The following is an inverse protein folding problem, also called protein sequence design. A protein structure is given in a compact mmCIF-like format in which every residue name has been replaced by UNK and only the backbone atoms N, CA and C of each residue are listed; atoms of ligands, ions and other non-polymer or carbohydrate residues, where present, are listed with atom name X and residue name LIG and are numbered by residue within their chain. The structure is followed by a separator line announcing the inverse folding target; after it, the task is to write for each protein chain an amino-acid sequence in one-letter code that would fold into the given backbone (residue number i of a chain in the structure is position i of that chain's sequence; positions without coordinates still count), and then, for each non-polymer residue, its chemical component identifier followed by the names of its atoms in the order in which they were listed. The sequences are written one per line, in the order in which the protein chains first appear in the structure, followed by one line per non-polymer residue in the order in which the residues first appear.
data_IF_972606114348
#
_entry.id   IF_972606114348
#
_cell.length_a   1.000
_cell.length_b   1.000
_cell.length_c   1.000
_cell.angle_alpha   90.00
_cell.angle_beta   90.00
_cell.angle_gamma   90.00
#
_symmetry.space_group_name_H-M   'P 1'
#
loop_
_entity.id
_entity.type
_entity.pdbx_description
1 polymer ?
#
# COMPACT_ATOMS: atom_id res chain seq x y z
N UNK A 1 -70.63 20.12 -23.47
CA UNK A 1 -69.38 21.22 -24.10
C UNK A 1 -68.50 20.88 -22.97
N UNK A 2 -67.30 20.53 -24.14
CA UNK A 2 -65.92 20.14 -23.28
C UNK A 2 -65.85 20.46 -22.11
N UNK A 3 -64.49 19.43 -21.38
CA UNK A 3 -63.31 20.63 -20.54
C UNK A 3 -62.84 19.04 -20.62
N UNK A 4 -62.16 18.53 -20.84
CA UNK A 4 -61.15 17.75 -20.50
C UNK A 4 -59.70 18.38 -20.98
N UNK A 5 -59.13 19.42 -20.05
CA UNK A 5 -58.42 20.27 -20.13
C UNK A 5 -57.44 20.72 -18.62
N UNK A 6 -57.20 19.37 -17.71
CA UNK A 6 -56.14 19.86 -16.53
C UNK A 6 -54.57 19.65 -17.08
N UNK A 7 -54.31 20.97 -18.04
CA UNK A 7 -52.52 20.79 -18.35
C UNK A 7 -51.89 21.25 -16.92
N UNK A 8 -51.40 19.73 -16.79
CA UNK A 8 -50.00 19.24 -15.52
C UNK A 8 -49.11 20.46 -16.13
N UNK A 9 -49.12 21.44 -15.71
CA UNK A 9 -48.43 22.57 -15.69
C UNK A 9 -47.77 22.43 -14.19
N UNK A 10 -46.73 21.50 -14.08
CA UNK A 10 -46.00 21.95 -12.95
C UNK A 10 -45.50 23.50 -13.00
N UNK A 11 -46.15 23.93 -12.02
CA UNK A 11 -45.45 25.67 -11.88
C UNK A 11 -44.06 25.32 -11.68
N UNK A 12 -42.81 26.32 -12.92
CA UNK A 12 -41.73 26.17 -12.64
C UNK A 12 -41.42 26.88 -11.15
N UNK A 13 -41.28 26.01 -9.77
CA UNK A 13 -40.70 26.78 -8.79
C UNK A 13 -39.28 27.29 -8.87
N UNK A 14 -38.97 28.59 -8.40
CA UNK A 14 -37.41 29.02 -9.15
C UNK A 14 -36.38 27.94 -8.14
N UNK A 15 -35.48 27.94 -9.12
CA UNK A 15 -34.10 26.52 -8.25
C UNK A 15 -33.84 27.57 -6.54
N UNK A 16 -34.23 25.66 -6.21
CA UNK A 16 -33.79 25.98 -4.69
C UNK A 16 -32.71 26.21 -4.95
N UNK A 17 -31.98 27.35 -4.34
CA UNK A 17 -30.69 27.33 -4.01
C UNK A 17 -30.64 27.20 -2.49
N UNK A 18 -30.15 25.92 -2.63
CA UNK A 18 -29.69 24.61 -1.83
C UNK A 18 -28.80 24.59 -2.15
N UNK A 19 -27.04 25.57 -1.58
CA UNK A 19 -25.95 25.02 -1.70
C UNK A 19 -25.85 23.98 -0.97
N UNK A 20 -25.34 22.64 -1.28
CA UNK A 20 -25.09 21.63 -1.00
C UNK A 20 -24.16 21.98 -0.07
N UNK A 21 -24.79 21.43 1.23
CA UNK A 21 -24.02 21.52 2.83
C UNK A 21 -22.86 20.63 2.82
N UNK A 22 -22.23 20.35 1.46
CA UNK A 22 -21.69 19.37 1.52
C UNK A 22 -20.23 19.95 2.89
N UNK A 23 -19.81 18.51 3.46
CA UNK A 23 -18.51 18.91 4.36
C UNK A 23 -17.21 20.08 3.61
N UNK A 24 -17.37 19.09 2.24
CA UNK A 24 -16.22 19.83 1.53
C UNK A 24 -16.33 21.24 0.80
N UNK A 25 -16.98 22.22 1.40
CA UNK A 25 -17.16 23.26 1.00
C UNK A 25 -16.94 24.27 2.40
N UNK A 26 -16.84 23.70 3.30
CA UNK A 26 -16.80 24.65 4.67
C UNK A 26 -14.91 24.90 4.95
N UNK A 27 -15.02 26.08 5.48
CA UNK A 27 -13.38 26.60 5.76
C UNK A 27 -13.24 25.48 6.76
N UNK A 28 -12.22 25.50 6.91
CA UNK A 28 -10.86 24.53 7.74
C UNK A 28 -11.53 24.56 9.37
N UNK A 29 -11.60 25.47 9.73
CA UNK A 29 -12.38 25.99 11.07
C UNK A 29 -13.35 24.97 10.84
N UNK A 30 -14.60 25.60 10.55
CA UNK A 30 -15.50 24.97 10.61
C UNK A 30 -16.22 23.71 10.36
N UNK A 31 -14.90 23.04 9.32
CA UNK A 31 -14.93 21.41 9.10
C UNK A 31 -14.40 20.95 10.39
N UNK A 32 -13.08 21.36 10.78
CA UNK A 32 -12.52 20.67 12.26
C UNK A 32 -13.83 20.78 13.16
N UNK A 33 -14.15 21.52 13.21
CA UNK A 33 -15.77 21.79 14.54
C UNK A 33 -17.16 20.74 13.81
N UNK A 34 -17.41 20.18 12.65
CA UNK A 34 -18.10 19.31 12.05
C UNK A 34 -17.79 18.37 12.55
N UNK A 35 -16.37 18.18 11.65
CA UNK A 35 -15.73 16.52 11.51
C UNK A 35 -14.98 16.33 13.00
N UNK A 36 -15.41 17.02 13.90
CA UNK A 36 -14.14 16.16 15.39
C UNK A 36 -12.58 16.30 15.30
N UNK A 37 -12.00 15.89 16.65
CA UNK A 37 -10.46 16.44 16.43
C UNK A 37 -10.17 14.58 15.48
N UNK A 38 -11.16 14.05 15.38
CA UNK A 38 -10.68 12.73 14.43
C UNK A 38 -10.14 13.27 13.14
N UNK A 39 -10.22 14.32 12.57
CA UNK A 39 -9.99 14.50 11.25
C UNK A 39 -8.76 14.58 10.75
N UNK A 40 -7.97 14.92 11.74
CA UNK A 40 -6.21 14.86 11.72
C UNK A 40 -5.93 13.23 11.48
N UNK A 41 -6.90 12.10 11.58
CA UNK A 41 -6.26 10.50 11.41
C UNK A 41 -7.00 10.05 10.75
N UNK A 42 -6.47 9.82 9.51
CA UNK A 42 -6.34 8.87 8.12
C UNK A 42 -6.56 7.39 8.90
N UNK A 43 -7.68 6.52 9.15
CA UNK A 43 -7.01 5.10 9.55
C UNK A 43 -7.79 4.26 8.46
N UNK A 44 -7.25 2.89 8.47
CA UNK A 44 -7.75 2.35 7.50
C UNK A 44 -7.76 0.63 8.45
N UNK A 45 -8.75 -0.31 7.80
CA UNK A 45 -8.86 -1.54 8.66
C UNK A 45 -8.82 -2.54 7.35
N UNK A 46 -7.33 -3.05 7.69
CA UNK A 46 -7.23 -4.16 6.43
C UNK A 46 -7.61 -5.42 7.05
N UNK A 47 -8.51 -6.46 7.04
CA UNK A 47 -8.87 -7.48 8.25
C UNK A 47 -9.08 -7.32 9.24
N UNK A 48 -8.22 -7.94 10.44
CA UNK A 48 -8.04 -7.76 11.21
C UNK A 48 -7.17 -6.60 11.89
N UNK A 49 -6.02 -6.02 11.08
CA UNK A 49 -5.41 -5.12 11.40
C UNK A 49 -5.74 -3.64 11.12
N UNK A 50 -5.72 -2.43 12.27
CA UNK A 50 -6.34 -1.26 12.05
C UNK A 50 -4.45 -0.78 11.70
N UNK A 51 -4.74 0.27 10.68
CA UNK A 51 -3.32 1.31 10.44
C UNK A 51 -4.05 2.19 9.95
N UNK A 52 -3.10 3.14 10.66
CA UNK A 52 -2.99 5.03 11.01
C UNK A 52 -2.21 5.45 9.63
N UNK A 53 -2.75 6.51 8.91
CA UNK A 53 -1.52 6.83 7.80
C UNK A 53 -0.94 8.09 8.47
N UNK A 54 0.65 8.07 8.41
CA UNK A 54 1.33 9.05 8.85
C UNK A 54 1.81 10.13 7.67
N UNK A 55 0.82 11.07 7.79
CA UNK A 55 0.98 12.26 6.96
C UNK A 55 2.42 12.97 6.90
N UNK A 56 3.33 12.79 7.92
CA UNK A 56 4.63 13.21 7.91
C UNK A 56 5.51 12.88 6.68
N UNK A 57 5.49 10.88 6.93
CA UNK A 57 6.18 9.94 6.55
C UNK A 57 5.20 10.12 5.11
N UNK A 58 3.92 9.95 4.87
CA UNK A 58 3.44 9.61 3.57
C UNK A 58 3.11 7.96 3.51
N UNK A 59 2.70 7.39 4.88
CA UNK A 59 2.87 5.79 4.65
C UNK A 59 1.94 5.23 5.65
N UNK A 60 1.69 3.95 5.95
CA UNK A 60 0.51 3.52 6.45
C UNK A 60 1.25 2.70 7.33
N UNK A 61 1.03 3.33 8.82
CA UNK A 61 2.08 2.41 9.83
C UNK A 61 0.66 1.62 10.73
N UNK A 62 1.09 0.54 11.42
CA UNK A 62 0.04 -0.17 12.22
C UNK A 62 -0.19 0.58 13.17
N UNK A 63 -1.76 0.80 13.56
CA UNK A 63 -2.02 0.94 15.16
C UNK A 63 -1.42 0.20 15.97
N UNK A 64 -0.56 0.31 16.61
CA UNK A 64 0.15 -0.10 17.94
C UNK A 64 -1.07 -0.83 18.53
N UNK A 65 -2.23 -0.74 18.98
CA UNK A 65 -3.11 -1.41 19.54
C UNK A 65 -3.47 -3.03 19.15
N UNK A 66 -2.82 -3.00 17.88
CA UNK A 66 -3.73 -4.68 17.73
C UNK A 66 -1.45 -5.16 18.31
N UNK A 67 -1.57 -5.26 19.34
CA UNK A 67 -0.47 -5.93 20.27
C UNK A 67 1.40 -6.39 19.62
N UNK A 68 1.80 -5.32 19.77
CA UNK A 68 3.73 -5.60 19.84
C UNK A 68 4.04 -7.42 18.93
N UNK A 69 3.89 -8.17 20.23
CA UNK A 69 3.90 -9.14 20.06
C UNK A 69 3.69 -10.03 18.70
N UNK A 70 2.74 -10.12 18.27
CA UNK A 70 2.54 -10.63 16.99
C UNK A 70 3.10 -10.10 15.79
N UNK A 71 3.42 -9.09 15.67
CA UNK A 71 3.94 -8.49 14.56
C UNK A 71 5.74 -8.44 15.00
N UNK A 72 6.00 -8.40 15.76
CA UNK A 72 7.34 -8.25 16.24
C UNK A 72 8.12 -9.75 16.29
N UNK A 73 7.28 -11.30 16.49
CA UNK A 73 7.45 -12.17 16.43
C UNK A 73 7.36 -12.76 14.50
N UNK A 74 7.00 -12.31 13.94
CA UNK A 74 6.44 -12.69 12.60
C UNK A 74 7.65 -11.75 11.54
N UNK A 75 7.79 -10.70 12.56
CA UNK A 75 8.80 -10.00 11.72
C UNK A 75 9.87 -10.62 12.20
N UNK A 76 10.46 -10.69 13.17
CA UNK A 76 11.70 -11.48 13.52
C UNK A 76 12.14 -12.81 12.76
N UNK A 77 10.45 -13.48 12.66
CA UNK A 77 10.80 -14.88 12.04
C UNK A 77 11.23 -14.69 10.13
N UNK A 78 10.51 -13.55 9.81
CA UNK A 78 10.82 -13.26 8.61
C UNK A 78 12.36 -12.38 8.35
N UNK A 79 13.24 -11.89 9.79
CA UNK A 79 14.48 -11.52 9.31
C UNK A 79 14.91 -12.32 9.24
N UNK A 80 14.96 -13.52 10.26
CA UNK A 80 15.68 -14.71 10.20
C UNK A 80 15.90 -15.83 8.98
N UNK A 81 14.75 -15.29 8.44
CA UNK A 81 14.63 -16.12 7.15
C UNK A 81 14.96 -15.18 5.90
N UNK A 82 15.17 -14.50 5.88
CA UNK A 82 15.86 -13.10 5.17
C UNK A 82 17.39 -13.62 5.13
N UNK A 83 17.88 -13.60 6.21
CA UNK A 83 19.35 -13.88 6.47
C UNK A 83 19.37 -14.98 5.84
N UNK A 84 18.98 -16.08 6.25
CA UNK A 84 19.33 -17.31 5.98
C UNK A 84 19.10 -17.68 4.44
N UNK A 85 18.46 -16.92 3.88
CA UNK A 85 18.30 -17.13 2.27
C UNK A 85 19.32 -16.19 1.47
N UNK A 86 19.84 -15.14 2.48
CA UNK A 86 20.92 -14.12 2.12
C UNK A 86 22.15 -15.01 2.20
N UNK A 87 22.37 -15.63 3.29
CA UNK A 87 23.81 -16.47 3.42
C UNK A 87 23.85 -17.53 2.24
N UNK A 88 22.42 -18.35 2.23
CA UNK A 88 23.06 -19.36 0.95
C UNK A 88 23.08 -18.88 -0.11
N UNK A 89 22.46 -17.48 -0.66
CA UNK A 89 22.84 -16.94 -2.29
C UNK A 89 23.80 -16.31 -2.06
N UNK A 90 24.64 -16.14 -1.15
CA UNK A 90 26.07 -16.11 -0.94
C UNK A 90 26.84 -17.16 -1.22
N UNK A 91 26.53 -18.39 -0.37
CA UNK A 91 27.27 -19.67 -0.85
C UNK A 91 27.45 -19.94 -2.46
N UNK A 92 25.64 -20.26 -2.97
CA UNK A 92 25.43 -20.51 -4.46
C UNK A 92 26.11 -19.93 -4.72
N UNK A 93 26.70 -18.45 -4.96
CA UNK A 93 27.60 -17.62 -5.80
C UNK A 93 29.12 -18.26 -5.61
N UNK A 94 29.42 -18.11 -5.02
CA UNK A 94 30.83 -18.77 -4.33
C UNK A 94 31.28 -20.23 -4.86
N UNK A 95 29.98 -21.05 -5.32
CA UNK A 95 30.03 -22.61 -5.57
C UNK A 95 30.09 -22.16 -7.33
N UNK A 96 29.44 -21.10 -7.67
CA UNK A 96 28.94 -20.81 -9.18
C UNK A 96 30.41 -20.49 -9.71
N UNK A 97 30.85 -19.45 -8.60
CA UNK A 97 32.00 -18.98 -9.38
C UNK A 97 33.59 -19.90 -9.69
N UNK A 98 33.72 -20.65 -8.53
CA UNK A 98 33.98 -21.94 -8.10
C UNK A 98 34.42 -22.85 -9.49
N UNK A 99 33.00 -23.27 -9.82
CA UNK A 99 32.26 -24.19 -11.08
C UNK A 99 32.98 -23.17 -12.37
N UNK A 100 33.31 -21.87 -12.77
CA UNK A 100 33.38 -21.59 -13.50
C UNK A 100 34.77 -21.36 -13.85
N UNK A 101 35.61 -21.44 -12.87
CA UNK A 101 36.91 -21.45 -12.70
C UNK A 101 37.26 -22.59 -13.06
N UNK A 102 36.85 -24.13 -12.90
CA UNK A 102 37.12 -25.01 -13.30
C UNK A 102 36.59 -25.60 -14.30
N UNK A 103 35.62 -24.71 -15.52
CA UNK A 103 34.92 -25.07 -16.24
C UNK A 103 36.17 -24.36 -17.13
N UNK A 104 36.65 -23.50 -16.67
CA UNK A 104 37.64 -22.46 -18.10
C UNK A 104 38.50 -23.06 -17.73
N UNK A 105 39.13 -23.55 -16.74
CA UNK A 105 40.77 -24.52 -17.14
C UNK A 105 40.76 -25.53 -17.32
N UNK A 106 39.70 -26.75 -17.49
CA UNK A 106 39.10 -27.97 -18.15
C UNK A 106 38.86 -27.64 -20.03
N UNK A 107 38.35 -26.11 -20.16
CA UNK A 107 38.38 -25.90 -21.66
C UNK A 107 39.57 -25.04 -22.47
N UNK A 108 40.50 -24.60 -21.18
CA UNK A 108 41.95 -24.58 -21.84
C UNK A 108 43.03 -25.54 -22.21
N UNK A 109 42.80 -26.26 -20.77
CA UNK A 109 43.65 -27.77 -21.10
C UNK A 109 43.47 -28.61 -22.22
N UNK A 110 42.02 -28.53 -22.32
CA UNK A 110 41.44 -29.00 -23.68
C UNK A 110 41.89 -28.44 -24.76
N UNK A 111 41.84 -27.44 -24.42
CA UNK A 111 42.08 -26.91 -26.26
C UNK A 111 43.30 -27.07 -26.25
N UNK A 112 44.92 -26.64 -25.40
CA UNK A 112 46.28 -26.90 -25.39
C UNK A 112 46.22 -28.37 -25.78
N UNK A 113 45.39 -29.35 -25.61
CA UNK A 113 46.01 -30.78 -26.10
C UNK A 113 45.51 -31.21 -27.17
N UNK A 114 44.38 -30.33 -27.63
CA UNK A 114 43.65 -30.04 -29.24
C UNK A 114 45.39 -29.26 -30.23
N UNK A 115 46.08 -28.89 -29.54
CA UNK A 115 46.29 -27.58 -30.15
C UNK A 115 47.83 -27.76 -30.26
N UNK A 116 48.63 -28.89 -29.50
CA UNK A 116 50.07 -28.98 -29.53
C UNK A 116 50.06 -30.52 -29.86
#
# INVERSE_FOLDING_TARGET
MSFLRSSFSIRKTKPRKAVSRSPLKLPAEELARELGPQYQTIDARIGNQKMVFDITQGDWVADGTVGPAVSSREMGKLEKKKRELEDDNNMLRTKLDILLEMLAEVTAEHDLRRTG
#
